data_IF_286392279922
#
_entry.id   IF_286392279922
#
_cell.length_a   1.000
_cell.length_b   1.000
_cell.length_c   1.000
_cell.angle_alpha   90.00
_cell.angle_beta   90.00
_cell.angle_gamma   90.00
#
_symmetry.space_group_name_H-M   'P 1'
#
loop_
_entity.id
_entity.type
_entity.pdbx_description
1 polymer ?
#
# COMPACT_ATOMS: atom_id res chain seq x y z
N UNK A 1 10.78 2.77 11.59
CA UNK A 1 10.44 4.14 10.87
C UNK A 1 10.33 5.59 11.64
N UNK A 2 11.17 6.82 11.48
CA UNK A 2 11.01 7.84 11.88
C UNK A 2 9.85 8.86 11.91
N UNK A 3 8.63 9.40 12.87
CA UNK A 3 7.76 10.02 12.44
C UNK A 3 8.25 11.50 13.41
N UNK A 4 7.67 12.66 12.86
CA UNK A 4 7.70 14.07 13.72
C UNK A 4 6.32 14.92 13.88
N UNK A 5 6.67 13.73 16.29
CA UNK A 5 5.70 14.23 16.40
C UNK A 5 5.43 15.40 17.27
N UNK A 6 4.67 16.33 17.33
CA UNK A 6 5.19 17.87 17.88
C UNK A 6 6.05 18.02 18.03
N UNK A 7 7.02 18.36 16.98
CA UNK A 7 8.35 18.54 17.15
C UNK A 7 9.58 17.80 17.21
N UNK A 8 9.51 16.62 18.28
CA UNK A 8 9.72 15.50 18.16
C UNK A 8 9.77 14.35 17.08
N UNK A 9 11.43 14.26 17.63
CA UNK A 9 11.59 12.57 16.52
C UNK A 9 11.92 11.37 16.92
N UNK A 10 10.52 10.46 16.80
CA UNK A 10 10.09 9.56 17.59
C UNK A 10 9.99 8.45 16.70
N UNK A 11 11.20 7.25 17.20
CA UNK A 11 10.74 5.71 16.37
C UNK A 11 10.29 5.23 16.85
N UNK A 12 9.34 4.37 15.57
CA UNK A 12 8.27 3.23 16.02
C UNK A 12 9.20 2.46 15.54
N UNK A 13 9.05 0.95 15.96
CA UNK A 13 9.68 -0.16 15.37
C UNK A 13 7.99 -0.86 14.22
N UNK A 14 8.24 -1.27 13.36
CA UNK A 14 7.13 -2.19 12.66
C UNK A 14 5.99 -2.94 13.53
N UNK A 15 6.31 -3.66 14.43
CA UNK A 15 4.79 -3.63 15.42
C UNK A 15 4.51 -2.81 16.24
N UNK A 16 5.11 -1.84 16.77
CA UNK A 16 4.16 -0.21 17.35
C UNK A 16 3.55 0.00 16.18
N UNK A 17 4.09 0.59 14.80
CA UNK A 17 3.20 1.07 13.55
C UNK A 17 2.05 0.18 13.61
N UNK A 18 2.11 -1.02 13.63
CA UNK A 18 1.23 -2.06 13.32
C UNK A 18 0.16 -1.70 13.81
N UNK A 19 0.48 -1.72 15.67
CA UNK A 19 -0.21 -1.49 16.33
C UNK A 19 -1.34 0.08 16.42
N UNK A 20 -0.79 0.83 16.00
CA UNK A 20 -1.19 2.48 16.06
C UNK A 20 -2.07 2.36 14.80
N UNK A 21 -1.21 2.11 13.74
CA UNK A 21 -2.48 2.35 12.42
C UNK A 21 -3.63 0.78 12.35
N UNK A 22 -3.44 0.09 14.08
CA UNK A 22 -4.40 -1.24 12.88
C UNK A 22 -4.21 -2.05 12.18
N UNK A 23 -3.14 -2.10 11.39
CA UNK A 23 -2.68 -2.52 10.40
C UNK A 23 -2.69 -4.16 10.88
N UNK A 24 -3.08 -5.44 10.64
CA UNK A 24 -2.95 -6.93 11.81
C UNK A 24 -1.34 -7.56 11.20
N UNK A 25 -0.63 -7.33 11.89
CA UNK A 25 0.54 -7.78 12.03
C UNK A 25 0.66 -9.07 12.57
N UNK A 26 -0.03 -10.09 12.71
CA UNK A 26 0.14 -11.20 13.36
C UNK A 26 -0.42 -12.24 12.26
N UNK A 27 0.01 -13.52 12.29
CA UNK A 27 -0.41 -15.00 12.00
C UNK A 27 0.42 -14.63 10.53
N UNK A 28 -0.23 -15.51 9.50
CA UNK A 28 0.83 -15.93 7.68
C UNK A 28 -0.72 -16.05 6.79
N UNK A 29 0.03 -14.76 5.88
CA UNK A 29 -0.82 -15.08 4.52
C UNK A 29 0.23 -15.02 3.23
N UNK A 30 -0.05 -15.31 2.39
CA UNK A 30 0.44 -15.24 0.81
C UNK A 30 -0.27 -14.09 0.08
N UNK A 31 0.25 -13.07 -0.89
CA UNK A 31 0.03 -12.56 -1.41
C UNK A 31 -0.31 -13.32 -2.81
N UNK A 32 0.29 -14.01 -3.20
CA UNK A 32 -0.05 -14.65 -4.56
C UNK A 32 -1.24 -15.31 -4.93
N UNK A 33 -1.89 -15.17 -3.35
CA UNK A 33 -3.70 -15.60 -3.55
C UNK A 33 -4.18 -14.80 -4.56
N UNK A 34 -3.92 -13.57 -4.91
CA UNK A 34 -3.95 -12.06 -5.30
C UNK A 34 -3.37 -12.09 -6.56
N UNK A 35 -2.34 -13.30 -7.36
CA UNK A 35 -1.85 -13.28 -8.68
C UNK A 35 -3.17 -13.60 -9.34
N UNK A 36 -2.97 -13.00 -10.48
CA UNK A 36 -3.96 -12.88 -11.60
C UNK A 36 -5.03 -13.08 -11.60
N UNK A 37 -6.14 -11.99 -10.70
CA UNK A 37 -7.10 -11.43 -10.28
C UNK A 37 -6.98 -10.06 -10.69
N UNK A 38 -8.44 -9.77 -11.15
CA UNK A 38 -9.09 -8.48 -12.33
C UNK A 38 -8.75 -7.49 -10.99
N UNK A 39 -7.98 -6.06 -11.70
CA UNK A 39 -7.94 -5.35 -10.69
C UNK A 39 -8.45 -3.93 -11.17
N UNK A 40 -9.09 -3.30 -10.90
CA UNK A 40 -10.31 -2.22 -11.66
C UNK A 40 -9.58 -1.09 -11.79
N UNK A 41 -8.68 -0.87 -10.23
CA UNK A 41 -7.94 0.20 -10.04
C UNK A 41 -6.69 0.41 -11.60
N UNK A 42 -6.34 -0.51 -11.53
CA UNK A 42 -5.07 -0.60 -13.23
C UNK A 42 -5.86 -0.59 -14.08
N UNK A 43 -7.07 -1.00 -14.32
CA UNK A 43 -7.60 -0.94 -15.54
C UNK A 43 -8.20 0.23 -15.69
N UNK A 44 -8.43 0.39 -15.01
CA UNK A 44 -9.69 1.86 -15.34
C UNK A 44 -8.94 3.62 -14.79
N UNK A 45 -7.71 3.45 -14.48
CA UNK A 45 -6.68 4.11 -14.01
C UNK A 45 -5.67 4.35 -14.66
N UNK A 46 -5.05 3.33 -14.87
CA UNK A 46 -3.83 2.53 -14.90
C UNK A 46 -3.41 1.97 -16.42
N UNK A 47 -4.52 2.27 -17.22
CA UNK A 47 -4.33 1.40 -17.92
C UNK A 47 -3.29 1.44 -19.24
N UNK A 48 -2.50 2.65 -19.13
CA UNK A 48 -1.94 3.67 -20.30
C UNK A 48 -0.33 2.89 -19.79
N UNK A 49 -0.26 2.62 -18.60
CA UNK A 49 1.34 2.19 -17.92
C UNK A 49 1.43 0.57 -17.37
N UNK A 50 2.19 0.36 -18.35
CA UNK A 50 2.74 -0.98 -18.82
C UNK A 50 3.25 -1.62 -17.74
N UNK A 51 4.23 -0.58 -16.56
CA UNK A 51 4.82 -0.83 -15.18
C UNK A 51 4.07 0.58 -14.21
N UNK A 52 3.66 0.21 -12.97
CA UNK A 52 3.02 1.46 -12.73
C UNK A 52 4.34 1.49 -11.36
N UNK A 53 4.78 2.10 -11.22
CA UNK A 53 5.79 2.81 -10.41
C UNK A 53 5.14 3.34 -9.05
N UNK A 54 6.10 3.72 -8.08
CA UNK A 54 5.88 3.92 -6.46
C UNK A 54 5.49 5.48 -6.36
N UNK A 55 6.78 6.08 -7.87
CA UNK A 55 6.37 7.66 -8.11
C UNK A 55 4.96 7.91 -8.85
N UNK A 56 4.41 7.20 -9.70
CA UNK A 56 2.83 7.18 -10.52
C UNK A 56 1.72 6.90 -9.53
N UNK A 57 2.13 6.05 -8.79
CA UNK A 57 0.96 5.87 -7.74
C UNK A 57 1.08 7.34 -6.55
N UNK A 58 2.35 7.81 -6.48
CA UNK A 58 2.23 9.10 -5.69
C UNK A 58 1.83 10.63 -6.16
N UNK A 59 1.96 10.33 -8.06
CA UNK A 59 1.28 11.38 -8.15
C UNK A 59 0.06 11.60 -9.07
N UNK A 60 -0.60 10.23 -9.08
CA UNK A 60 -2.24 10.21 -9.25
C UNK A 60 -2.71 10.36 -7.37
N UNK A 61 -2.34 9.92 -6.41
CA UNK A 61 -2.70 10.08 -5.50
C UNK A 61 -2.70 11.64 -4.85
N UNK A 62 -1.40 12.20 -5.27
CA UNK A 62 -1.28 13.83 -4.82
C UNK A 62 -2.42 14.30 -5.71
N UNK A 63 -2.60 14.12 -7.13
CA UNK A 63 -2.71 15.07 -8.11
C UNK A 63 -4.54 14.89 -8.72
N UNK A 64 -4.97 13.82 -8.23
CA UNK A 64 -6.30 13.61 -9.13
C UNK A 64 -7.23 14.02 -7.89
N UNK A 65 -7.66 14.96 -8.07
CA UNK A 65 -9.32 15.68 -7.93
C UNK A 65 -10.44 15.00 -7.96
N UNK A 66 -10.80 14.12 -8.94
CA UNK A 66 -11.84 13.74 -9.84
C UNK A 66 -12.32 12.26 -9.07
N UNK A 67 -11.64 11.61 -8.01
CA UNK A 67 -11.74 10.23 -7.80
C UNK A 67 -13.06 9.83 -6.92
N UNK A 68 -13.59 9.05 -6.76
CA UNK A 68 -14.53 8.70 -5.63
C UNK A 68 -13.77 8.71 -4.05
N UNK A 69 -14.46 9.43 -3.31
CA UNK A 69 -14.07 8.77 -1.68
C UNK A 69 -13.33 6.84 -1.80
N UNK A 70 -14.27 6.40 -1.73
CA UNK A 70 -13.71 4.81 -2.41
C UNK A 70 -12.50 4.88 -2.73
N UNK A 71 -12.66 5.48 -3.82
CA UNK A 71 -11.00 5.78 -4.98
C UNK A 71 -9.50 5.90 -4.41
N UNK A 72 -10.09 7.22 -3.60
CA UNK A 72 -8.95 8.41 -3.05
C UNK A 72 -8.22 7.47 -2.43
N UNK A 73 -9.30 6.84 -0.79
CA UNK A 73 -9.12 5.80 0.04
C UNK A 73 -8.06 4.63 -0.76
N UNK A 74 -8.67 4.12 -1.55
CA UNK A 74 -7.39 2.85 -2.59
C UNK A 74 -6.27 3.27 -2.37
N UNK A 75 -6.33 4.44 -3.24
CA UNK A 75 -5.07 5.43 -3.95
C UNK A 75 -4.00 5.69 -2.65
N UNK A 76 -4.23 6.12 -1.65
CA UNK A 76 -3.82 6.73 -0.39
C UNK A 76 -3.24 5.23 0.44
N UNK A 77 -4.21 3.99 0.62
CA UNK A 77 -3.50 2.49 0.49
C UNK A 77 -2.31 2.55 -0.07
N UNK A 78 -2.31 2.00 -1.30
CA UNK A 78 -1.39 1.96 -1.77
C UNK A 78 -0.57 2.55 -1.93
N UNK A 79 -0.17 4.13 -1.98
CA UNK A 79 0.73 5.26 -1.49
C UNK A 79 1.55 4.97 -0.32
N UNK A 80 0.51 4.16 1.25
CA UNK A 80 0.90 4.28 2.00
C UNK A 80 2.24 2.54 1.55
N UNK A 81 1.15 1.67 1.10
CA UNK A 81 2.14 0.23 1.17
C UNK A 81 3.52 0.43 0.40
N UNK A 82 3.53 1.28 -0.33
CA UNK A 82 4.73 1.34 -1.13
C UNK A 82 5.61 2.44 -1.05
N UNK A 83 5.21 3.60 -0.19
CA UNK A 83 6.42 4.90 -0.23
C UNK A 83 6.12 4.65 1.55
N UNK A 84 5.13 4.33 2.64
CA UNK A 84 6.02 3.82 3.77
C UNK A 84 6.22 2.33 3.86
N UNK A 85 5.78 1.52 3.77
CA UNK A 85 5.47 0.13 4.64
C UNK A 85 6.62 -0.61 3.51
N UNK A 86 7.03 -0.86 2.27
CA UNK A 86 8.17 -1.26 2.00
C UNK A 86 8.86 -0.69 1.39
N UNK A 87 9.43 0.64 1.58
CA UNK A 87 10.05 1.52 1.17
C UNK A 87 12.22 0.89 1.15
N UNK A 88 12.03 0.43 1.40
CA UNK A 88 13.27 -0.58 1.69
C UNK A 88 13.83 -1.55 0.60
N UNK A 89 11.93 -1.90 0.11
CA UNK A 89 12.43 -2.44 -1.14
C UNK A 89 12.65 -1.72 -2.61
N UNK A 90 13.74 -2.61 -3.19
CA UNK A 90 14.65 -1.93 -4.57
C UNK A 90 13.71 -1.97 -5.75
N UNK A 91 12.36 -2.59 -5.06
CA UNK A 91 11.33 -2.53 -6.45
C UNK A 91 10.50 -1.59 -6.39
N UNK A 92 11.21 -0.48 -8.12
CA UNK A 92 10.34 0.60 -8.75
C UNK A 92 8.88 0.82 -9.01
N UNK A 93 8.32 -0.78 -9.57
CA UNK A 93 7.37 -1.31 -9.86
C UNK A 93 6.97 -1.60 -8.42
N UNK A 94 5.75 -1.26 -8.62
CA UNK A 94 4.63 -1.78 -7.41
C UNK A 94 4.17 -3.30 -8.15
N UNK A 95 3.93 -3.84 -7.32
CA UNK A 95 3.19 -5.41 -7.95
C UNK A 95 1.78 -5.72 -7.74
N UNK A 96 1.34 -6.11 -9.00
CA UNK A 96 -0.21 -6.27 -9.59
C UNK A 96 -0.68 -7.02 -8.18
N UNK A 97 -0.45 -7.93 -7.35
CA UNK A 97 -0.96 -8.33 -5.98
C UNK A 97 -1.03 -7.60 -5.11
N UNK A 98 -0.76 -6.29 -5.10
CA UNK A 98 -0.27 -5.55 -4.08
C UNK A 98 -2.18 -4.72 -4.53
N UNK A 99 -2.07 -4.18 -5.90
CA UNK A 99 -3.10 -3.90 -6.42
C UNK A 99 -3.85 -3.91 -6.51
N UNK A 100 -4.50 -5.51 -6.40
CA UNK A 100 -5.52 -6.57 -6.54
C UNK A 100 -5.98 -6.30 -4.92
N UNK A 101 -5.14 -6.54 -3.84
CA UNK A 101 -5.46 -6.68 -2.14
C UNK A 101 -5.82 -5.35 -1.65
N UNK A 102 -5.46 -3.94 -2.71
CA UNK A 102 -6.34 -2.69 -2.02
C UNK A 102 -7.33 -2.53 -2.80
N UNK A 103 -7.87 -2.89 -4.21
CA UNK A 103 -8.91 -2.86 -5.07
C UNK A 103 -9.93 -3.70 -4.04
N UNK A 104 -9.55 -5.17 -3.40
CA UNK A 104 -10.49 -6.14 -3.39
C UNK A 104 -11.15 -5.57 -1.74
N UNK A 105 -10.71 -4.17 -1.27
CA UNK A 105 -10.94 -4.21 0.31
C UNK A 105 -10.57 -5.00 1.12
N UNK A 106 -9.69 -6.14 1.09
CA UNK A 106 -9.30 -7.21 1.98
C UNK A 106 -7.50 -6.59 2.82
N UNK A 107 -7.48 -5.40 2.55
CA UNK A 107 -6.39 -4.65 3.18
C UNK A 107 -6.54 -5.03 4.90
N UNK A 108 -7.75 -4.58 5.32
CA UNK A 108 -7.56 -4.33 6.92
C UNK A 108 -7.76 -6.16 7.38
N UNK A 109 -8.28 -6.51 6.75
CA UNK A 109 -8.19 -8.21 6.96
C UNK A 109 -6.75 -8.98 7.20
N UNK A 110 -6.09 -8.72 5.82
CA UNK A 110 -5.21 -9.16 5.54
C UNK A 110 -3.02 -9.13 6.50
N UNK A 111 -3.05 -10.18 6.47
CA UNK A 111 -2.15 -10.25 7.74
C UNK A 111 -0.68 -10.09 7.43
N UNK A 112 -0.61 -8.81 7.52
CA UNK A 112 1.13 -8.23 7.05
C UNK A 112 2.33 -9.09 7.68
N UNK A 113 2.21 -9.69 8.52
CA UNK A 113 3.47 -10.07 9.16
C UNK A 113 4.46 -10.49 8.41
N UNK A 114 4.20 -11.29 7.73
CA UNK A 114 5.70 -11.89 6.88
C UNK A 114 5.92 -10.73 5.82
N UNK A 115 5.53 -9.74 5.49
CA UNK A 115 5.62 -9.08 4.07
C UNK A 115 6.66 -7.64 4.86
N UNK A 116 6.82 -7.35 5.84
CA UNK A 116 6.85 -6.34 7.20
C UNK A 116 8.19 -6.93 7.91
N UNK A 117 8.08 -8.20 8.45
CA UNK A 117 9.41 -8.51 9.15
C UNK A 117 10.35 -9.04 8.32
N UNK A 118 10.40 -9.73 7.16
CA UNK A 118 11.39 -10.36 6.14
C UNK A 118 12.43 -9.30 6.00
#
# INVERSE_FOLDING_TARGET
>A
MWFNLGGSLVRFNMEDFCLISGVRCFGVEKRSKYDACYCRIKHEFLSELRNISTSEVSDFFLKNYQLSDSDVVKFGCLFLLTNVMFTTSYKRSVEDSLMVLVDSNEMNAYRWRNELLN
#
